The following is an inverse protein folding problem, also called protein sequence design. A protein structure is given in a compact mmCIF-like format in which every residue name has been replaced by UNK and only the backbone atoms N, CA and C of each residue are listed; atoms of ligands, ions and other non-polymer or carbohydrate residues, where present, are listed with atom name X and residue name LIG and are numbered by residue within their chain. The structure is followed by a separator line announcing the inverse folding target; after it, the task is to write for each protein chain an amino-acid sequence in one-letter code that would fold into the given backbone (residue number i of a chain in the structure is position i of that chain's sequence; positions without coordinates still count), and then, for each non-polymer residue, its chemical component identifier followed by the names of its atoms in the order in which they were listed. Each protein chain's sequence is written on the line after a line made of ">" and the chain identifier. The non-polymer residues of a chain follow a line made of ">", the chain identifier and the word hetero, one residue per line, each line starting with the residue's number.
data_IF_321131881694
#
_entry.id   IF_321131881694
#
_cell.length_a   1.000
_cell.length_b   1.000
_cell.length_c   1.000
_cell.angle_alpha   90.00
_cell.angle_beta   90.00
_cell.angle_gamma   90.00
#
_symmetry.space_group_name_H-M   'P 1'
#
loop_
_entity.id
_entity.type
_entity.pdbx_description
1 polymer ?
#
# COMPACT_ATOMS: atom_id res chain seq x y z
N UNK A 1 12.46 -14.16 17.81
CA UNK A 1 12.42 -12.66 17.52
C UNK A 1 12.08 -13.15 15.78
N UNK A 2 13.37 -13.09 15.58
CA UNK A 2 13.40 -13.08 14.02
C UNK A 2 12.92 -13.97 13.46
N UNK A 3 12.82 -15.49 13.71
CA UNK A 3 11.75 -16.95 13.14
C UNK A 3 11.14 -16.48 13.11
N UNK A 4 10.22 -15.68 14.09
CA UNK A 4 8.58 -15.11 13.96
C UNK A 4 8.21 -14.36 13.00
N UNK A 5 9.13 -13.18 12.71
CA UNK A 5 8.97 -12.38 11.78
C UNK A 5 8.83 -13.31 10.47
N UNK A 6 9.98 -13.99 10.28
CA UNK A 6 10.16 -14.51 9.06
C UNK A 6 8.35 -15.61 8.85
N UNK A 7 8.28 -16.56 9.55
CA UNK A 7 6.79 -17.18 9.85
C UNK A 7 5.36 -15.95 9.32
N UNK A 8 5.71 -14.79 10.36
CA UNK A 8 4.40 -14.09 9.82
C UNK A 8 4.13 -13.52 8.58
N UNK A 9 5.74 -13.01 7.88
CA UNK A 9 5.57 -13.20 6.14
C UNK A 9 5.29 -14.05 5.51
N UNK A 10 5.82 -15.36 5.66
CA UNK A 10 5.13 -16.07 4.58
C UNK A 10 4.02 -16.85 5.00
N UNK A 11 3.09 -16.47 6.04
CA UNK A 11 1.82 -16.48 6.01
C UNK A 11 1.07 -15.63 5.38
N UNK A 12 1.56 -14.69 5.69
CA UNK A 12 0.68 -13.38 4.72
C UNK A 12 0.91 -13.27 3.12
N UNK A 13 2.18 -13.95 2.92
CA UNK A 13 1.82 -14.18 1.64
C UNK A 13 1.88 -15.27 0.49
N UNK A 14 1.32 -16.38 1.62
CA UNK A 14 0.29 -17.88 1.35
C UNK A 14 -0.84 -17.20 1.50
N UNK A 15 -1.55 -17.10 2.09
CA UNK A 15 -2.67 -16.56 2.44
C UNK A 15 -3.47 -14.85 1.27
N UNK A 16 -2.31 -14.50 0.82
CA UNK A 16 -3.20 -13.27 -0.28
C UNK A 16 -4.19 -12.58 -0.22
N UNK A 17 -3.78 -12.34 1.20
CA UNK A 17 -5.38 -11.52 1.88
C UNK A 17 -5.25 -9.84 1.08
N UNK A 18 -6.41 -9.36 0.62
CA UNK A 18 -6.27 -8.39 -0.66
C UNK A 18 -6.96 -7.36 0.29
N UNK A 19 -6.28 -5.95 0.28
CA UNK A 19 -6.56 -4.40 1.38
C UNK A 19 -7.79 -4.16 0.80
N UNK A 20 -8.79 -4.14 1.51
CA UNK A 20 -10.49 -3.65 1.23
C UNK A 20 -10.02 -2.08 1.53
N UNK A 21 -9.57 -1.39 2.04
CA UNK A 21 -9.61 0.07 2.67
C UNK A 21 -8.25 0.37 3.39
N UNK A 22 -7.56 1.45 3.25
CA UNK A 22 -6.16 1.90 4.05
C UNK A 22 -7.84 2.61 5.18
N UNK A 23 -7.37 2.41 6.60
CA UNK A 23 -7.84 2.61 7.69
C UNK A 23 -7.48 3.98 8.07
N UNK A 24 -6.59 4.96 7.45
CA UNK A 24 -5.75 5.47 7.94
C UNK A 24 -6.04 7.20 6.75
N UNK A 25 -6.71 8.61 7.13
CA UNK A 25 -6.29 9.68 6.19
C UNK A 25 -4.83 9.88 6.08
N UNK A 26 -3.96 9.12 5.28
CA UNK A 26 -2.55 9.07 5.06
C UNK A 26 -2.65 10.70 4.26
N UNK A 27 -1.88 11.76 4.53
CA UNK A 27 -1.12 13.05 3.95
C UNK A 27 -0.54 12.42 2.78
N UNK A 28 0.08 11.46 2.35
CA UNK A 28 0.75 10.68 1.06
C UNK A 28 0.28 10.54 0.34
N UNK A 29 0.20 10.85 -0.68
CA UNK A 29 -0.64 10.69 -2.34
C UNK A 29 -0.16 8.75 -2.19
N UNK A 30 0.74 8.63 -1.93
CA UNK A 30 1.23 6.91 -2.44
C UNK A 30 0.58 6.28 -1.77
N UNK A 31 -0.66 6.47 -1.04
CA UNK A 31 -1.51 5.61 0.08
C UNK A 31 -2.68 5.69 -0.69
N UNK A 32 -3.13 6.38 -1.11
CA UNK A 32 -4.64 6.33 -2.60
C UNK A 32 -4.09 5.85 -3.77
N UNK A 33 -2.97 5.15 -3.55
CA UNK A 33 -3.27 4.16 -5.03
C UNK A 33 -3.20 3.17 -4.63
N UNK A 34 -3.98 1.86 -5.71
CA UNK A 34 -4.16 0.72 -5.73
C UNK A 34 -2.91 0.00 -5.07
N UNK A 35 -3.53 -0.84 -4.59
CA UNK A 35 -2.38 -1.89 -3.83
C UNK A 35 -2.35 -3.87 -4.92
N UNK A 36 -1.54 -3.80 -5.67
CA UNK A 36 -0.42 -3.07 -6.01
C UNK A 36 -0.56 -2.13 -6.87
N UNK A 37 0.18 -1.29 -6.86
CA UNK A 37 0.02 0.19 -8.14
C UNK A 37 0.67 -0.40 -9.35
N UNK A 38 -0.17 0.04 -10.39
CA UNK A 38 0.15 -0.12 -12.32
C UNK A 38 1.63 0.48 -12.07
N UNK A 39 2.06 -0.09 -13.16
CA UNK A 39 3.48 0.37 -13.84
C UNK A 39 3.25 1.76 -13.98
N UNK A 40 2.79 2.05 -14.80
CA UNK A 40 2.13 3.95 -14.90
C UNK A 40 1.25 3.94 -13.26
N UNK A 41 1.63 4.34 -12.57
CA UNK A 41 0.99 4.30 -10.91
C UNK A 41 -0.16 5.78 -11.14
N UNK A 42 0.18 6.77 -11.64
CA UNK A 42 -0.22 8.08 -11.86
C UNK A 42 -0.96 8.47 -13.37
N UNK A 43 -2.07 8.75 -13.24
CA UNK A 43 -2.35 9.49 -14.91
C UNK A 43 -2.39 10.43 -15.09
N UNK A 44 -1.87 11.35 -14.23
CA UNK A 44 -1.68 13.06 -14.00
C UNK A 44 -1.01 12.88 -12.82
N UNK A 45 -0.26 14.15 -13.38
CA UNK A 45 0.86 14.45 -12.24
C UNK A 45 -0.22 15.37 -11.07
N UNK A 46 -0.03 15.14 -9.93
CA UNK A 46 -1.28 15.70 -8.61
C UNK A 46 -0.64 16.82 -8.56
N UNK A 47 -1.45 17.69 -8.76
CA UNK A 47 -1.47 19.25 -8.25
C UNK A 47 -1.52 19.29 -6.93
N UNK A 48 -0.35 19.38 -6.59
CA UNK A 48 0.08 19.82 -5.04
C UNK A 48 -0.38 21.30 -5.13
N UNK A 49 -1.93 21.53 -4.86
CA UNK A 49 -2.07 22.73 -3.65
C UNK A 49 -1.30 23.22 -3.05
N UNK A 50 -0.41 24.07 -3.35
CA UNK A 50 0.02 24.99 -2.01
C UNK A 50 -0.63 25.93 -1.93
N UNK A 51 -2.05 26.09 -1.54
CA UNK A 51 -2.59 27.41 -0.87
C UNK A 51 -2.57 27.46 0.69
#
# INVERSE_FOLDING_TARGET
>A
GVIMLLFIIWEALAAQRQVLSSTAMNSSIEWYQKTPPTEHSFSELPLMIKF
#
